data_IF_121045588126
#
_entry.id   IF_121045588126
#
_cell.length_a   1.000
_cell.length_b   1.000
_cell.length_c   1.000
_cell.angle_alpha   90.00
_cell.angle_beta   90.00
_cell.angle_gamma   90.00
#
_symmetry.space_group_name_H-M   'P 1'
#
loop_
_entity.id
_entity.type
_entity.pdbx_description
1 polymer ?
#
# COMPACT_ATOMS: atom_id res chain seq x y z
N UNK A 1 -0.99 5.25 6.93
CA UNK A 1 -0.71 3.67 6.82
C UNK A 1 0.61 3.22 7.88
N UNK A 2 0.34 1.87 8.24
CA UNK A 2 1.71 1.27 9.30
C UNK A 2 2.52 0.60 8.42
N UNK A 3 2.57 0.78 6.90
CA UNK A 3 3.78 -0.51 6.21
C UNK A 3 4.68 -0.33 6.71
N UNK A 4 5.87 -1.45 6.84
CA UNK A 4 7.08 -1.31 6.93
C UNK A 4 7.41 -0.67 8.39
N UNK A 5 6.29 -0.55 9.50
CA UNK A 5 6.27 0.27 11.09
C UNK A 5 7.14 -1.03 11.84
N UNK A 6 7.98 -1.20 12.23
CA UNK A 6 8.51 -1.98 13.88
C UNK A 6 8.63 -1.22 14.75
N UNK A 7 7.98 -1.82 16.23
CA UNK A 7 8.00 -1.58 17.08
C UNK A 7 8.79 -2.67 17.90
N UNK A 8 9.97 -2.02 18.84
CA UNK A 8 11.11 -2.93 19.87
C UNK A 8 9.97 -2.64 20.70
N UNK A 9 10.50 -3.63 22.08
CA UNK A 9 10.02 -4.07 23.06
C UNK A 9 8.92 -3.11 24.09
N UNK A 10 10.15 -2.63 24.14
CA UNK A 10 9.59 -1.62 25.27
C UNK A 10 8.55 -0.16 24.52
N UNK A 11 8.43 -0.19 23.40
CA UNK A 11 7.64 0.18 22.29
C UNK A 11 6.71 -0.63 22.29
N UNK A 12 6.48 -1.87 21.93
CA UNK A 12 5.05 -2.37 22.06
C UNK A 12 4.73 -2.51 23.18
N UNK A 13 5.69 -2.96 24.58
CA UNK A 13 4.45 -2.69 25.61
C UNK A 13 4.00 -1.76 25.79
N UNK A 14 4.70 -0.91 26.15
CA UNK A 14 3.75 0.42 26.84
C UNK A 14 2.73 0.99 25.54
N UNK A 15 3.17 1.26 24.39
CA UNK A 15 2.25 1.78 23.15
C UNK A 15 0.73 0.97 23.12
N UNK A 16 1.63 -0.39 22.68
CA UNK A 16 -0.13 -1.39 22.35
C UNK A 16 -0.28 -2.54 23.82
N UNK A 17 0.45 -2.87 24.13
CA UNK A 17 -0.08 -3.91 25.50
C UNK A 17 -0.67 -3.24 26.55
N UNK A 18 -0.14 -1.97 27.27
CA UNK A 18 -0.64 -1.68 28.65
C UNK A 18 -1.19 -0.24 28.40
N UNK A 19 -1.03 0.34 27.45
CA UNK A 19 -1.75 1.22 26.67
C UNK A 19 -3.35 0.92 26.50
N UNK A 20 -4.39 1.11 27.30
CA UNK A 20 -5.67 0.56 27.52
C UNK A 20 -6.94 1.36 26.22
N UNK A 21 -6.38 2.82 25.70
CA UNK A 21 -7.03 2.83 24.49
C UNK A 21 -6.51 2.51 23.76
N UNK A 22 -5.32 2.46 23.34
CA UNK A 22 -4.82 1.81 21.84
C UNK A 22 -4.55 0.20 22.29
N UNK A 23 -4.77 -0.33 22.96
CA UNK A 23 -4.70 -2.11 23.20
C UNK A 23 -6.55 -1.96 22.61
N UNK A 24 -7.17 -1.52 22.52
CA UNK A 24 -9.06 -1.62 22.44
C UNK A 24 -8.86 -1.94 20.80
N UNK A 25 -8.05 -0.55 20.45
CA UNK A 25 -8.31 -0.19 19.01
C UNK A 25 -7.29 -1.33 17.94
N UNK A 26 -6.35 -1.82 18.95
CA UNK A 26 -5.35 -2.78 18.46
C UNK A 26 -6.00 -4.18 18.76
N UNK A 27 -7.42 -4.00 19.11
CA UNK A 27 -7.32 -5.69 19.31
C UNK A 27 -7.98 -6.05 17.78
N UNK A 28 -7.96 -7.46 17.40
CA UNK A 28 -8.25 -8.21 16.30
C UNK A 28 -7.01 -7.90 15.17
N UNK A 29 -6.24 -6.87 15.64
CA UNK A 29 -5.04 -7.06 14.42
C UNK A 29 -4.00 -8.23 14.34
N UNK A 30 -3.92 -8.82 13.64
CA UNK A 30 -2.31 -9.84 13.44
C UNK A 30 -1.03 -9.25 13.99
N UNK A 31 -0.32 -9.52 14.50
CA UNK A 31 0.73 -9.08 14.44
C UNK A 31 2.15 -10.52 14.19
N UNK A 32 3.49 -10.28 14.03
CA UNK A 32 4.44 -11.02 13.45
C UNK A 32 5.68 -10.68 14.02
N UNK A 33 5.98 -11.42 14.53
CA UNK A 33 7.60 -11.19 15.58
C UNK A 33 8.30 -11.66 15.04
N UNK A 34 9.93 -10.98 15.40
CA UNK A 34 10.79 -11.41 14.60
C UNK A 34 11.54 -12.77 14.10
N UNK A 35 11.01 -13.68 14.53
CA UNK A 35 10.89 -15.04 14.43
C UNK A 35 9.92 -15.42 13.08
N UNK A 36 9.26 -14.91 13.00
CA UNK A 36 8.05 -15.17 12.35
C UNK A 36 6.75 -15.69 12.48
N UNK A 37 6.60 -15.81 14.01
CA UNK A 37 5.11 -15.75 14.76
C UNK A 37 4.28 -14.61 14.33
N UNK A 38 2.96 -15.38 14.33
CA UNK A 38 1.90 -14.80 13.59
C UNK A 38 0.93 -15.09 14.87
N UNK A 39 0.78 -13.90 15.76
CA UNK A 39 -0.50 -13.52 16.67
C UNK A 39 -1.75 -13.18 16.58
N UNK A 40 -2.54 -12.77 17.50
CA UNK A 40 -3.96 -11.91 17.25
C UNK A 40 -3.98 -11.18 18.67
N UNK A 41 -3.60 -9.96 18.47
CA UNK A 41 -3.96 -8.90 20.03
C UNK A 41 -5.33 -9.51 20.24
N UNK A 42 -5.93 -9.29 21.46
CA UNK A 42 -7.10 -9.51 21.92
C UNK A 42 -7.36 -7.98 23.15
N UNK A 43 -8.11 -8.07 23.69
CA UNK A 43 -8.16 -6.91 25.07
C UNK A 43 -7.77 -7.58 25.88
N UNK A 44 -7.33 -8.60 26.23
CA UNK A 44 -6.70 -9.39 27.13
C UNK A 44 -5.76 -9.92 27.33
N UNK A 45 -5.56 -10.50 26.11
CA UNK A 45 -4.06 -11.11 25.60
C UNK A 45 -3.89 -11.70 24.12
N UNK A 46 -2.63 -12.16 24.18
CA UNK A 46 -1.76 -12.38 22.30
C UNK A 46 -2.23 -13.74 22.37
N UNK A 47 -2.48 -14.21 21.12
CA UNK A 47 -3.10 -15.33 20.54
C UNK A 47 -2.73 -15.88 19.17
N UNK A 48 -2.41 -17.31 19.62
CA UNK A 48 -1.95 -17.77 17.96
C UNK A 48 -3.46 -18.15 17.05
N UNK A 49 -3.10 -18.67 16.08
CA UNK A 49 -4.31 -19.02 15.19
C UNK A 49 -5.13 -20.39 15.19
N UNK A 50 -4.58 -20.86 16.61
CA UNK A 50 -5.08 -22.17 17.55
C UNK A 50 -5.56 -21.28 18.05
N UNK A 51 -5.59 -20.50 19.27
CA UNK A 51 -5.99 -19.69 20.08
C UNK A 51 -5.37 -19.88 21.68
N UNK A 52 -3.43 -20.57 21.21
CA UNK A 52 -2.99 -20.98 22.13
C UNK A 52 -2.53 -19.46 22.83
N UNK A 53 -2.47 -19.07 24.26
CA UNK A 53 -1.26 -17.89 24.40
C UNK A 53 -0.32 -17.80 24.27
N UNK A 54 0.44 -16.96 23.64
CA UNK A 54 1.79 -16.83 23.19
C UNK A 54 2.24 -15.31 23.27
N UNK A 55 3.79 -14.75 23.45
CA UNK A 55 4.39 -14.32 23.80
C UNK A 55 4.82 -13.86 21.98
N UNK A 56 5.20 -12.70 22.00
CA UNK A 56 5.76 -12.41 21.01
C UNK A 56 7.18 -11.48 21.24
N UNK A 57 8.24 -11.94 20.21
CA UNK A 57 9.56 -11.67 20.47
C UNK A 57 9.78 -10.47 19.51
N UNK A 58 10.35 -9.12 20.07
CA UNK A 58 10.37 -7.84 19.25
C UNK A 58 11.88 -8.66 18.39
N UNK A 59 11.57 -7.45 17.62
CA UNK A 59 10.29 -6.59 16.87
C UNK A 59 9.53 -6.67 16.13
N UNK A 60 8.24 -6.55 16.80
CA UNK A 60 7.22 -6.63 16.45
C UNK A 60 6.78 -6.04 15.37
N UNK A 61 5.85 -6.16 13.93
CA UNK A 61 5.29 -5.54 13.01
C UNK A 61 3.94 -6.17 12.76
N UNK A 62 3.25 -5.46 11.97
CA UNK A 62 1.62 -6.31 11.47
C UNK A 62 2.42 -6.17 10.45
N UNK A 63 2.19 -7.57 9.69
CA UNK A 63 2.68 -8.37 8.19
C UNK A 63 1.30 -7.78 7.97
N UNK A 64 1.88 -7.60 6.32
CA UNK A 64 0.97 -7.85 4.79
C UNK A 64 0.34 -8.98 4.63
N UNK A 65 -0.57 -9.19 3.98
CA UNK A 65 -0.94 -10.55 3.72
C UNK A 65 -0.22 -11.15 2.83
N UNK A 66 0.62 -10.73 1.77
CA UNK A 66 1.71 -11.30 0.90
C UNK A 66 2.96 -12.41 1.98
N UNK A 67 3.02 -11.41 2.67
CA UNK A 67 3.71 -12.40 3.65
C UNK A 67 3.62 -13.26 4.45
N UNK A 68 2.15 -14.02 4.59
CA UNK A 68 1.77 -14.60 5.45
C UNK A 68 1.24 -15.65 4.30
N UNK A 69 1.79 -17.35 4.45
CA UNK A 69 0.89 -18.42 3.99
C UNK A 69 -0.42 -18.38 3.56
N UNK A 70 -0.85 -18.62 2.88
CA UNK A 70 -2.22 -19.52 2.58
C UNK A 70 -3.18 -20.05 3.62
N UNK A 71 -2.07 -21.25 3.84
CA UNK A 71 -2.75 -21.71 5.22
C UNK A 71 -3.24 -21.20 6.53
N UNK A 72 -1.79 -20.67 7.22
CA UNK A 72 -1.92 -19.68 8.13
C UNK A 72 -2.72 -18.49 7.92
N UNK A 73 -3.18 -17.80 7.04
CA UNK A 73 -3.89 -16.87 6.26
C UNK A 73 -5.36 -17.14 6.56
N UNK A 74 -5.76 -18.72 6.42
CA UNK A 74 -7.04 -19.16 6.36
C UNK A 74 -7.28 -19.65 8.09
N UNK A 75 -6.40 -19.88 8.93
CA UNK A 75 -6.56 -20.16 10.02
C UNK A 75 -6.86 -18.81 11.03
N UNK A 76 -6.04 -17.84 10.55
CA UNK A 76 -6.01 -16.21 11.60
C UNK A 76 -7.35 -16.25 11.12
N UNK A 77 -7.66 -16.40 10.09
CA UNK A 77 -9.12 -15.22 9.77
C UNK A 77 -10.30 -16.24 11.01
N UNK A 78 -9.97 -17.60 10.30
CA UNK A 78 -10.97 -18.34 11.18
C UNK A 78 -11.01 -18.02 12.98
N UNK A 79 -10.09 -17.82 13.10
CA UNK A 79 -9.49 -17.43 14.89
C UNK A 79 -10.53 -16.35 14.91
N UNK A 80 -9.79 -14.85 14.04
CA UNK A 80 -10.87 -13.98 14.14
C UNK A 80 -12.19 -14.16 14.40
N UNK A 81 -13.06 -14.29 13.70
CA UNK A 81 -14.44 -15.34 13.17
C UNK A 81 -14.90 -15.84 14.62
N UNK A 82 -13.80 -16.52 15.37
CA UNK A 82 -14.53 -17.64 16.05
C UNK A 82 -14.23 -16.58 17.71
N UNK A 83 -13.32 -15.91 17.65
CA UNK A 83 -13.16 -14.94 18.99
C UNK A 83 -13.85 -13.83 18.44
N UNK A 84 -14.86 -13.61 17.82
CA UNK A 84 -15.56 -12.60 17.29
C UNK A 84 -15.48 -11.35 17.22
N UNK A 85 -13.71 -10.68 16.62
CA UNK A 85 -12.85 -9.60 16.56
C UNK A 85 -13.08 -9.42 15.28
N UNK A 86 -13.62 -8.05 15.47
CA UNK A 86 -13.55 -7.25 13.71
C UNK A 86 -12.34 -6.64 13.77
N UNK A 87 -11.72 -6.47 12.64
CA UNK A 87 -10.11 -5.91 12.31
C UNK A 87 -10.63 -4.60 12.43
N UNK A 88 -9.78 -2.98 13.03
CA UNK A 88 -9.91 -1.63 12.73
C UNK A 88 -9.74 -1.32 11.22
N UNK A 89 -8.99 -2.45 10.35
CA UNK A 89 -8.98 -1.99 8.59
C UNK A 89 -9.30 -2.73 8.47
N UNK A 90 -8.70 -3.31 6.86
CA UNK A 90 -8.92 -4.67 6.38
C UNK A 90 -7.74 -4.92 6.51
N UNK A 91 -7.05 -5.46 6.71
CA UNK A 91 -5.28 -6.25 7.08
C UNK A 91 -5.49 -7.41 6.81
N UNK A 92 -6.32 -8.45 7.22
CA UNK A 92 -5.84 -9.46 6.50
C UNK A 92 -7.14 -9.78 4.87
N UNK A 93 -7.81 -8.98 4.31
CA UNK A 93 -8.41 -8.45 3.16
C UNK A 93 -7.73 -7.67 2.68
N UNK A 94 -6.66 -7.00 2.93
CA UNK A 94 -5.96 -5.93 2.18
C UNK A 94 -5.86 -6.61 0.51
N UNK A 95 -6.05 -5.83 -0.45
CA UNK A 95 -5.87 -6.31 -2.06
C UNK A 95 -4.10 -6.21 -1.94
N UNK A 96 -3.84 -7.49 -2.69
CA UNK A 96 -2.50 -7.89 -3.15
C UNK A 96 -2.06 -8.71 -4.52
N UNK A 97 -1.10 -7.88 -5.17
CA UNK A 97 -0.24 -9.16 -6.27
C UNK A 97 1.20 -9.39 -5.50
N UNK A 98 1.39 -10.79 -6.15
CA UNK A 98 2.51 -11.38 -6.20
C UNK A 98 3.50 -10.64 -7.31
N UNK A 99 3.09 -10.07 -8.00
CA UNK A 99 3.21 -9.58 -9.44
C UNK A 99 3.58 -8.74 -9.80
N UNK A 100 3.33 -7.48 -8.89
CA UNK A 100 3.47 -6.25 -9.21
C UNK A 100 4.29 -5.40 -10.07
N UNK A 101 5.51 -5.90 -9.98
CA UNK A 101 5.86 -5.23 -11.19
C UNK A 101 5.43 -5.62 -12.64
N UNK A 102 5.26 -6.37 -13.33
CA UNK A 102 4.49 -6.90 -13.92
C UNK A 102 3.06 -6.06 -14.02
N UNK A 103 2.55 -5.99 -13.06
CA UNK A 103 0.80 -5.81 -13.58
C UNK A 103 0.63 -4.37 -13.69
N UNK A 104 1.91 -3.83 -12.47
CA UNK A 104 2.20 -2.51 -12.62
C UNK A 104 2.60 -1.75 -14.06
N UNK A 105 3.48 -2.33 -15.05
CA UNK A 105 3.86 -2.02 -15.98
C UNK A 105 2.60 -2.27 -17.09
N UNK A 106 2.13 -3.38 -17.13
CA UNK A 106 0.33 -3.34 -17.47
C UNK A 106 -0.52 -3.01 -17.98
N UNK A 107 -0.70 -2.47 -16.06
CA UNK A 107 -1.63 -0.98 -16.47
C UNK A 107 -1.09 0.39 -16.50
N UNK A 108 0.11 0.50 -16.96
CA UNK A 108 0.48 2.13 -17.12
C UNK A 108 0.40 2.25 -18.82
N UNK A 109 0.52 0.88 -19.34
CA UNK A 109 0.73 0.54 -21.03
C UNK A 109 -0.67 0.79 -21.05
N UNK A 110 -1.98 0.17 -20.34
CA UNK A 110 -3.08 -0.08 -20.97
C UNK A 110 -3.92 1.45 -20.54
N UNK A 111 -3.15 2.52 -19.81
CA UNK A 111 -3.74 3.36 -19.53
C UNK A 111 -3.49 4.70 -20.04
N UNK A 112 -4.51 5.46 -20.52
CA UNK A 112 -4.04 7.15 -21.41
C UNK A 112 -3.76 8.24 -19.88
N UNK A 113 -2.77 9.19 -20.18
CA UNK A 113 -3.12 10.42 -19.31
C UNK A 113 -4.07 10.62 -18.96
N UNK A 114 -3.78 11.13 -17.75
CA UNK A 114 -5.17 11.38 -17.26
C UNK A 114 -5.40 13.35 -17.23
N UNK A 115 -6.15 14.01 -17.41
CA UNK A 115 -6.42 15.98 -16.98
C UNK A 115 -5.93 15.71 -15.65
N UNK A 116 -4.13 17.06 -15.79
CA UNK A 116 -3.64 16.98 -14.86
C UNK A 116 -4.21 17.20 -13.62
N UNK A 117 -5.09 18.40 -13.75
CA UNK A 117 -5.79 18.39 -12.39
C UNK A 117 -6.80 17.29 -11.71
N UNK A 118 -7.22 16.20 -12.43
CA UNK A 118 -7.64 14.95 -11.79
C UNK A 118 -6.27 13.89 -11.36
N UNK A 119 -5.44 14.19 -12.18
CA UNK A 119 -4.02 13.44 -11.76
C UNK A 119 -3.63 13.98 -10.10
N UNK A 120 -3.60 15.28 -10.15
CA UNK A 120 -2.73 16.11 -8.90
C UNK A 120 -3.93 15.82 -7.51
N UNK A 121 -4.77 15.80 -8.05
CA UNK A 121 -6.09 15.16 -7.40
C UNK A 121 -6.30 13.88 -6.44
N UNK A 122 -5.90 12.98 -7.10
CA UNK A 122 -5.74 11.45 -7.02
C UNK A 122 -4.53 11.29 -6.09
N UNK A 123 -3.28 11.77 -6.30
CA UNK A 123 -1.70 11.46 -5.83
C UNK A 123 -2.10 12.43 -4.32
N UNK A 124 -2.43 13.54 -4.18
CA UNK A 124 -2.82 14.25 -2.97
C UNK A 124 -3.61 13.56 -2.11
N UNK A 125 -5.11 12.93 -2.56
CA UNK A 125 -5.41 12.00 -2.02
C UNK A 125 -5.03 10.62 -1.27
N UNK A 126 -3.76 10.44 -2.07
CA UNK A 126 -3.10 9.15 -1.56
C UNK A 126 -2.34 9.14 -0.54
N UNK A 127 -1.82 10.88 -0.31
CA UNK A 127 -1.14 11.40 0.38
C UNK A 127 -0.03 11.90 -0.58
N UNK A 128 0.50 11.65 -1.50
CA UNK A 128 1.36 11.77 -2.35
C UNK A 128 1.64 13.89 -2.49
N UNK A 129 2.94 14.26 -1.65
CA UNK A 129 3.47 15.71 -2.51
C UNK A 129 4.28 16.06 -3.55
N UNK A 130 4.52 17.27 -4.15
CA UNK A 130 5.25 17.25 -5.51
C UNK A 130 6.34 16.90 -4.97
N UNK A 131 7.52 16.31 -5.55
CA UNK A 131 8.83 16.88 -5.44
C UNK A 131 9.77 17.96 -5.73
N UNK A 132 10.80 17.86 -5.40
CA UNK A 132 11.09 19.11 -5.84
C UNK A 132 11.15 19.85 -7.30
N UNK A 133 10.79 20.67 -7.53
CA UNK A 133 10.96 22.24 -8.46
C UNK A 133 12.46 22.40 -9.13
N UNK A 134 12.89 21.73 -10.38
CA UNK A 134 13.62 21.74 -11.44
C UNK A 134 13.24 21.99 -12.52
N UNK A 135 14.27 23.37 -12.96
CA UNK A 135 13.79 24.09 -14.23
C UNK A 135 12.43 24.56 -14.25
N UNK A 136 11.33 24.22 -13.05
CA UNK A 136 10.18 24.90 -13.46
C UNK A 136 8.97 23.56 -13.64
N UNK A 137 9.87 22.42 -13.27
CA UNK A 137 9.15 21.44 -13.54
C UNK A 137 9.20 20.22 -12.18
N UNK A 138 8.45 19.61 -11.98
CA UNK A 138 8.12 18.60 -11.12
C UNK A 138 8.03 17.34 -11.83
N UNK A 139 9.01 16.33 -11.98
CA UNK A 139 9.00 15.09 -12.30
C UNK A 139 8.45 13.89 -11.48
N UNK A 140 8.80 14.17 -10.31
CA UNK A 140 8.10 13.32 -9.19
C UNK A 140 7.27 13.71 -8.34
N UNK A 141 6.44 12.52 -7.50
CA UNK A 141 5.74 13.00 -5.79
C UNK A 141 6.24 12.16 -5.31
N UNK A 142 6.13 12.34 -4.26
CA UNK A 142 6.42 11.82 -2.86
C UNK A 142 5.38 11.53 -1.54
N UNK A 143 5.65 10.29 -0.80
CA UNK A 143 4.56 9.82 -0.12
C UNK A 143 5.38 9.25 1.02
N UNK A 144 6.04 9.56 2.31
CA UNK A 144 6.06 9.18 3.09
C UNK A 144 5.79 8.14 3.79
N UNK A 145 6.81 6.76 4.03
CA UNK A 145 6.41 5.37 4.68
C UNK A 145 6.73 5.68 6.25
N UNK A 146 6.82 4.62 6.79
CA UNK A 146 7.54 4.17 8.25
C UNK A 146 9.12 3.85 7.95
N UNK A 147 9.52 4.03 9.17
CA UNK A 147 11.27 3.09 8.44
C UNK A 147 12.39 3.92 7.86
N UNK A 148 11.84 5.19 7.15
CA UNK A 148 12.43 5.94 6.52
C UNK A 148 12.33 5.58 4.87
N UNK A 149 11.21 4.63 4.58
CA UNK A 149 10.77 4.29 3.03
C UNK A 149 9.86 5.59 2.41
N UNK A 150 10.10 5.83 1.38
CA UNK A 150 9.04 6.88 0.84
C UNK A 150 8.41 6.02 -0.63
N UNK A 151 7.13 6.41 -0.71
CA UNK A 151 6.87 5.70 -2.07
C UNK A 151 7.00 6.98 -3.62
N UNK A 152 7.52 6.99 -4.33
CA UNK A 152 7.86 7.80 -5.50
C UNK A 152 7.36 7.48 -6.60
N UNK A 153 6.36 8.65 -6.89
CA UNK A 153 5.39 8.32 -8.36
C UNK A 153 5.97 8.74 -9.46
N UNK A 154 6.58 8.43 -10.23
CA UNK A 154 7.37 9.08 -11.26
C UNK A 154 6.42 9.68 -12.75
N UNK A 155 6.20 10.58 -13.42
CA UNK A 155 5.47 11.30 -14.26
C UNK A 155 5.71 11.92 -15.36
N UNK A 156 4.61 12.36 -16.14
CA UNK A 156 5.31 12.86 -17.42
C UNK A 156 5.80 14.68 -17.42
N UNK A 157 6.63 14.73 -16.58
CA UNK A 157 6.63 16.01 -15.87
C UNK A 157 5.52 17.11 -15.25
N UNK A 158 5.61 17.79 -14.53
CA UNK A 158 4.35 18.82 -13.89
C UNK A 158 5.30 20.30 -14.51
N UNK A 159 4.53 20.75 -15.67
CA UNK A 159 5.18 22.04 -15.63
C UNK A 159 4.77 23.32 -14.46
N UNK A 160 5.26 24.19 -13.88
CA UNK A 160 4.90 25.03 -12.86
C UNK A 160 4.20 26.36 -13.28
N UNK A 161 4.90 26.64 -14.23
CA UNK A 161 4.63 27.89 -14.88
C UNK A 161 4.23 27.71 -16.22
N UNK A 162 4.10 27.04 -17.11
CA UNK A 162 3.21 26.51 -18.21
C UNK A 162 1.82 26.58 -18.73
N UNK A 163 0.75 27.18 -19.16
CA UNK A 163 -0.42 26.97 -18.53
C UNK A 163 -1.05 25.82 -20.30
N UNK A 164 0.08 25.44 -20.62
CA UNK A 164 -0.70 24.47 -21.93
C UNK A 164 -0.76 23.16 -21.68
N UNK A 165 -0.07 22.92 -20.41
CA UNK A 165 -0.26 21.10 -20.03
C UNK A 165 -1.40 20.90 -19.41
N UNK A 166 -2.41 20.14 -20.27
CA UNK A 166 -3.35 19.60 -20.26
C UNK A 166 -3.64 18.25 -19.23
N UNK A 167 -2.81 17.26 -19.68
CA UNK A 167 -2.64 15.95 -19.24
C UNK A 167 -1.37 15.32 -18.67
N UNK A 168 -1.30 14.42 -17.48
CA UNK A 168 -0.33 13.58 -17.06
C UNK A 168 -0.24 12.27 -16.87
N UNK A 169 0.50 11.58 -17.37
CA UNK A 169 0.68 10.02 -17.21
C UNK A 169 1.57 9.73 -16.20
N UNK A 170 1.03 8.47 -15.56
CA UNK A 170 2.44 8.23 -14.62
C UNK A 170 3.41 6.88 -15.27
N UNK A 171 4.51 7.27 -15.19
CA UNK A 171 5.81 6.46 -15.59
C UNK A 171 6.41 5.14 -14.75
N UNK A 172 6.01 5.74 -13.35
CA UNK A 172 6.19 4.33 -12.67
C UNK A 172 5.68 4.89 -11.08
N UNK A 173 5.62 3.56 -9.87
CA UNK A 173 5.53 3.77 -8.60
C UNK A 173 6.32 2.75 -7.73
N UNK A 174 7.28 3.39 -7.41
CA UNK A 174 8.07 2.56 -6.43
C UNK A 174 8.57 3.01 -5.30
N UNK A 175 8.69 1.80 -3.75
CA UNK A 175 9.39 2.00 -2.59
C UNK A 175 10.49 2.60 -2.62
N UNK A 176 10.89 3.37 -2.02
CA UNK A 176 12.61 4.20 -2.21
C UNK A 176 12.90 4.28 -0.64
N UNK A 177 14.03 3.98 -0.26
CA UNK A 177 14.66 4.29 0.79
C UNK A 177 16.23 5.79 0.96
N UNK A 178 15.99 6.14 1.62
CA UNK A 178 17.01 7.41 2.12
C UNK A 178 17.83 6.60 2.94
N UNK A 179 19.02 6.35 2.75
CA UNK A 179 20.22 6.26 1.52
C UNK A 179 19.48 4.26 1.79
N UNK A 180 19.67 4.51 0.04
CA UNK A 180 19.33 2.50 -0.47
C UNK A 180 20.18 1.52 -0.03
N UNK A 181 20.32 0.76 1.63
CA UNK A 181 20.96 0.14 1.52
C UNK A 181 19.78 -1.06 2.22
N UNK A 182 18.77 -1.24 1.86
CA UNK A 182 17.60 -2.55 2.09
C UNK A 182 17.22 -2.53 0.75
N UNK A 183 16.80 -3.77 0.23
CA UNK A 183 16.05 -4.05 -0.82
C UNK A 183 14.34 -3.95 -0.15
N UNK A 184 13.44 -3.32 -1.15
CA UNK A 184 11.95 -3.19 -0.84
C UNK A 184 11.08 -4.57 -0.66
N UNK A 185 10.68 -4.91 -0.04
CA UNK A 185 9.70 -6.50 0.39
C UNK A 185 8.77 -6.35 -0.80
N UNK A 186 8.27 -7.34 -0.62
CA UNK A 186 7.19 -7.89 -1.76
C UNK A 186 5.93 -7.02 -1.43
N UNK A 187 5.89 -6.70 0.07
CA UNK A 187 5.01 -5.64 0.97
C UNK A 187 4.66 -4.42 0.00
N UNK A 188 5.84 -3.76 0.20
CA UNK A 188 6.45 -2.49 -0.43
C UNK A 188 5.77 -2.56 -2.00
N UNK A 189 6.15 -3.27 -2.71
CA UNK A 189 5.79 -3.27 -4.55
C UNK A 189 4.29 -3.27 -4.50
N UNK A 190 3.64 -4.36 -4.01
CA UNK A 190 1.93 -4.58 -3.71
C UNK A 190 1.28 -3.46 -3.56
N UNK A 191 2.15 -2.08 -2.41
CA UNK A 191 1.33 -1.44 -2.08
C UNK A 191 1.28 -0.31 -3.56
N UNK A 192 2.88 0.09 -3.88
CA UNK A 192 3.21 0.79 -4.80
C UNK A 192 2.26 0.40 -6.31
N UNK A 193 1.97 -0.40 -6.43
CA UNK A 193 1.04 -1.33 -7.70
C UNK A 193 -0.73 -0.58 -7.22
N UNK A 194 -1.30 -1.10 -5.97
CA UNK A 194 -2.42 -0.44 -5.38
C UNK A 194 -2.94 1.28 -5.56
N UNK A 195 -1.97 1.90 -5.22
CA UNK A 195 -1.44 3.17 -5.60
C UNK A 195 -1.47 3.73 -6.87
N UNK A 196 -1.04 2.74 -7.65
CA UNK A 196 -1.11 3.08 -9.21
C UNK A 196 -2.13 2.49 -9.78
N UNK A 197 -2.97 1.93 -9.70
CA UNK A 197 -4.64 1.58 -9.40
C UNK A 197 -4.91 2.84 -8.89
N UNK A 198 -5.39 2.81 -7.76
CA UNK A 198 -6.08 4.28 -7.34
C UNK A 198 -5.58 5.71 -8.25
N UNK A 199 -4.82 6.10 -8.83
CA UNK A 199 -3.89 6.88 -9.68
C UNK A 199 -4.55 7.18 -10.93
N UNK A 200 -4.29 5.51 -11.93
CA UNK A 200 -4.46 5.41 -12.90
C UNK A 200 -5.87 5.33 -13.43
N UNK A 201 -6.66 4.48 -12.29
CA UNK A 201 -7.51 4.33 -12.03
C UNK A 201 -8.12 3.24 -12.89
N UNK A 202 -9.54 2.54 -13.23
CA UNK A 202 -10.18 1.58 -14.16
C UNK A 202 -9.81 1.79 -15.86
N UNK A 203 -9.05 0.36 -16.28
CA UNK A 203 -8.81 1.28 -18.07
C UNK A 203 -9.84 1.07 -18.33
N UNK A 204 -10.18 2.82 -19.38
CA UNK A 204 -11.50 2.89 -20.43
C UNK A 204 -11.32 1.31 -21.39
N UNK A 205 -12.26 0.84 -21.11
CA UNK A 205 -12.66 0.23 -22.28
C UNK A 205 -12.70 0.96 -23.25
N UNK A 206 -11.72 0.61 -24.46
CA UNK A 206 -11.78 1.05 -26.17
C UNK A 206 -12.45 0.90 -26.71
N UNK A 207 -13.63 1.48 -26.62
CA UNK A 207 -15.16 1.26 -27.68
C UNK A 207 -14.51 1.06 -28.82
N UNK A 208 -15.06 0.00 -29.55
CA UNK A 208 -14.77 -0.51 -31.10
C UNK A 208 -14.88 0.97 -31.99
N UNK A 209 -13.97 1.44 -32.69
CA UNK A 209 -13.89 2.37 -33.89
C UNK A 209 -14.84 1.32 -34.75
N UNK A 210 -16.35 2.82 -35.12
CA UNK A 210 -16.82 2.61 -35.89
C UNK A 210 -16.61 2.58 -37.25
N UNK A 211 -16.76 1.68 -38.19
CA UNK A 211 -16.41 1.06 -39.36
C UNK A 211 -16.48 2.38 -40.16
N UNK A 212 -15.67 2.92 -40.88
CA UNK A 212 -15.94 3.96 -41.76
C UNK A 212 -16.91 3.50 -42.86
N UNK A 213 -18.12 4.23 -43.22
CA UNK A 213 -18.96 3.60 -43.86
C UNK A 213 -17.67 4.82 -45.40
N UNK A 214 -18.10 3.86 -46.61
CA UNK A 214 -17.85 4.11 -47.43
C UNK A 214 -18.69 5.25 -48.50
N UNK A 215 -18.10 6.07 -48.98
CA UNK A 215 -19.14 7.13 -49.42
C UNK A 215 -19.85 6.53 -50.72
N UNK A 216 -21.40 6.72 -50.82
CA UNK A 216 -21.91 6.48 -51.72
C UNK A 216 -21.41 7.07 -52.98
N UNK A 217 -21.86 5.64 -54.09
CA UNK A 217 -21.38 6.24 -55.42
C UNK A 217 -22.66 6.69 -56.64
#
# INVERSE_FOLDING_TARGET
MIVARRFDADHFRAFVLEHPVVRAFAAGLVWKDVNGRLAILTAEDVVDAAGAAVELEAPVTIPHPIEIDEAALVALRRQLSALALVQPFAQLERPFTRDAAAELSALIVATEPRPLVAFEGLLRQRGYHRGKVEQGVVTDSRRPLADGWFMMARHDAIWVRERGQKKCGLQDIEPIRLPIWAPPTPALFSEAFEDARAVLGAPKERKPRKPRTPPAT
#
